data_IF_699318239748
#
_entry.id   IF_699318239748
#
_cell.length_a   1.000
_cell.length_b   1.000
_cell.length_c   1.000
_cell.angle_alpha   90.00
_cell.angle_beta   90.00
_cell.angle_gamma   90.00
#
_symmetry.space_group_name_H-M   'P 1'
#
loop_
_entity.id
_entity.type
_entity.pdbx_description
1 polymer ?
#
# COMPACT_ATOMS: atom_id res chain seq x y z
N UNK A 1 53.88 -17.46 -21.08
CA UNK A 1 52.67 -17.08 -20.33
C UNK A 1 51.49 -16.91 -21.27
N UNK A 2 50.42 -17.60 -21.06
CA UNK A 2 49.04 -18.21 -21.81
C UNK A 2 47.56 -16.42 -21.52
N UNK A 3 47.61 -16.05 -22.33
CA UNK A 3 46.37 -14.77 -22.39
C UNK A 3 45.69 -15.45 -21.51
N UNK A 4 45.12 -15.51 -20.81
CA UNK A 4 43.87 -15.31 -20.10
C UNK A 4 42.99 -15.20 -20.40
N UNK A 5 41.69 -15.63 -20.77
CA UNK A 5 40.73 -15.33 -21.79
C UNK A 5 39.87 -14.37 -20.96
N UNK A 6 39.40 -13.21 -21.12
CA UNK A 6 38.91 -11.71 -21.02
C UNK A 6 37.66 -11.89 -22.06
N UNK A 7 36.44 -11.24 -20.65
CA UNK A 7 35.47 -10.73 -21.53
C UNK A 7 35.67 -9.43 -21.32
N UNK A 8 35.41 -8.66 -22.60
CA UNK A 8 35.67 -6.92 -22.52
C UNK A 8 34.34 -6.27 -22.31
N UNK A 9 33.32 -7.00 -22.23
CA UNK A 9 31.74 -6.62 -22.06
C UNK A 9 31.02 -7.12 -20.98
N UNK A 10 29.97 -6.47 -20.70
CA UNK A 10 28.69 -6.99 -19.88
C UNK A 10 28.04 -8.10 -21.17
N UNK A 11 27.66 -9.34 -20.64
CA UNK A 11 26.92 -9.90 -21.64
C UNK A 11 25.14 -10.08 -20.72
N UNK A 12 24.40 -10.56 -21.26
CA UNK A 12 23.01 -11.29 -21.13
C UNK A 12 23.22 -12.67 -20.61
N UNK A 13 22.17 -13.39 -19.50
CA UNK A 13 21.79 -14.37 -19.21
C UNK A 13 20.39 -14.50 -18.62
N UNK A 14 20.11 -15.90 -18.62
CA UNK A 14 18.68 -16.18 -18.00
C UNK A 14 18.89 -17.07 -16.62
N UNK A 15 18.11 -16.60 -16.01
CA UNK A 15 18.05 -16.76 -14.40
C UNK A 15 17.67 -18.37 -14.44
N UNK A 16 17.96 -19.08 -13.70
CA UNK A 16 17.68 -20.39 -13.78
C UNK A 16 17.43 -20.97 -12.31
N UNK A 17 17.24 -22.07 -11.98
CA UNK A 17 16.74 -22.58 -10.93
C UNK A 17 16.43 -24.38 -11.17
N UNK A 18 15.85 -24.80 -10.27
CA UNK A 18 15.37 -26.16 -9.97
C UNK A 18 14.10 -26.23 -10.43
N UNK A 19 13.16 -27.61 -11.28
CA UNK A 19 12.43 -27.82 -12.23
C UNK A 19 11.07 -27.23 -11.11
N UNK A 20 10.03 -26.25 -11.59
CA UNK A 20 8.76 -25.56 -11.41
C UNK A 20 9.52 -24.68 -10.26
N UNK A 21 9.66 -24.69 -9.87
CA UNK A 21 10.88 -23.01 -9.12
C UNK A 21 10.77 -21.75 -9.57
N UNK A 22 9.75 -20.56 -9.14
CA UNK A 22 9.72 -19.26 -9.41
C UNK A 22 11.25 -18.30 -9.38
N UNK A 23 11.33 -18.85 -8.19
CA UNK A 23 12.48 -18.00 -7.66
C UNK A 23 13.48 -18.84 -6.67
N UNK A 24 14.60 -18.69 -7.32
CA UNK A 24 15.93 -19.84 -6.51
C UNK A 24 16.90 -18.96 -6.05
N UNK A 25 16.73 -18.83 -4.71
CA UNK A 25 18.35 -17.78 -4.08
C UNK A 25 19.00 -18.62 -2.75
N UNK A 26 19.97 -17.76 -2.36
CA UNK A 26 20.48 -18.48 -1.24
C UNK A 26 20.64 -16.99 -0.17
N UNK A 27 21.41 -17.53 0.79
CA UNK A 27 21.23 -16.39 2.09
C UNK A 27 21.48 -15.22 1.94
N UNK A 28 22.80 -14.73 0.65
CA UNK A 28 23.16 -13.46 0.21
C UNK A 28 22.39 -12.91 -0.81
N UNK A 29 20.90 -13.50 -1.30
CA UNK A 29 20.30 -13.23 -2.87
C UNK A 29 20.91 -13.51 -3.70
N UNK A 30 22.31 -14.01 -4.08
CA UNK A 30 22.64 -14.53 -5.34
C UNK A 30 21.65 -15.59 -6.02
N UNK A 31 21.74 -15.22 -7.41
CA UNK A 31 21.09 -16.31 -8.20
C UNK A 31 21.79 -16.91 -9.24
N UNK A 32 21.44 -18.40 -9.82
CA UNK A 32 21.99 -19.22 -10.68
C UNK A 32 21.77 -18.64 -11.98
N UNK A 33 22.74 -18.36 -13.19
CA UNK A 33 22.34 -17.79 -14.34
C UNK A 33 23.07 -19.25 -15.89
N UNK A 34 21.87 -19.33 -16.37
CA UNK A 34 22.59 -19.67 -18.00
C UNK A 34 23.07 -18.61 -19.10
N UNK A 35 24.24 -18.67 -19.68
CA UNK A 35 24.92 -17.95 -20.57
C UNK A 35 24.40 -18.66 -21.62
N UNK A 36 24.26 -17.51 -22.70
CA UNK A 36 23.94 -17.97 -24.27
C UNK A 36 25.05 -19.13 -25.23
N UNK A 37 26.20 -18.57 -24.15
CA UNK A 37 27.22 -19.85 -25.16
C UNK A 37 27.39 -20.93 -24.69
N UNK A 38 27.03 -21.76 -23.35
CA UNK A 38 26.38 -22.36 -23.06
C UNK A 38 25.98 -23.30 -23.22
N UNK A 39 26.43 -24.27 -23.97
CA UNK A 39 26.22 -25.77 -24.65
C UNK A 39 25.67 -26.79 -23.88
N UNK A 40 26.40 -26.70 -22.47
CA UNK A 40 26.05 -27.84 -21.73
C UNK A 40 24.77 -28.03 -20.87
N UNK A 41 25.18 -26.66 -20.75
CA UNK A 41 24.16 -26.28 -18.83
C UNK A 41 22.42 -26.47 -19.62
N UNK A 42 21.62 -26.74 -18.56
CA UNK A 42 20.39 -27.67 -19.30
C UNK A 42 19.29 -26.82 -18.86
N UNK A 43 19.61 -25.38 -18.40
CA UNK A 43 18.88 -24.40 -17.68
C UNK A 43 18.15 -24.71 -16.58
N UNK A 44 18.83 -25.61 -15.45
CA UNK A 44 19.01 -25.96 -14.38
C UNK A 44 19.73 -25.25 -13.08
N UNK A 45 19.28 -25.63 -11.90
CA UNK A 45 20.61 -24.84 -10.70
C UNK A 45 22.06 -25.99 -10.82
N UNK A 46 22.02 -26.31 -11.98
CA UNK A 46 23.74 -26.84 -11.82
C UNK A 46 24.22 -25.58 -13.16
N UNK A 47 23.43 -24.85 -13.40
CA UNK A 47 24.15 -23.64 -15.32
C UNK A 47 25.49 -23.55 -14.30
N UNK A 48 25.57 -22.71 -13.36
CA UNK A 48 26.48 -22.04 -12.87
C UNK A 48 26.56 -21.88 -11.35
N UNK A 49 27.92 -21.35 -10.84
CA UNK A 49 28.20 -20.93 -9.78
C UNK A 49 26.58 -19.59 -9.20
N UNK A 50 26.93 -19.50 -7.91
CA UNK A 50 26.25 -18.45 -7.14
C UNK A 50 26.71 -17.36 -7.69
N UNK A 51 25.34 -16.20 -8.22
CA UNK A 51 26.31 -15.03 -9.06
C UNK A 51 25.70 -13.72 -8.05
N UNK A 52 26.32 -13.27 -7.87
CA UNK A 52 25.66 -11.95 -6.83
C UNK A 52 24.72 -10.50 -7.41
N UNK A 53 23.96 -10.25 -6.99
CA UNK A 53 22.97 -9.48 -8.24
C UNK A 53 23.24 -7.72 -6.92
N UNK A 54 23.72 -6.81 -7.95
CA UNK A 54 23.98 -5.45 -7.75
C UNK A 54 21.84 -5.06 -7.01
N UNK A 55 22.22 -4.80 -6.30
CA UNK A 55 20.87 -3.65 -5.80
C UNK A 55 21.09 -2.28 -5.81
N UNK A 56 19.88 -1.40 -5.64
CA UNK A 56 19.61 0.21 -5.45
C UNK A 56 20.69 0.77 -4.39
N UNK A 57 20.22 -0.04 -3.25
CA UNK A 57 21.15 0.42 -2.31
C UNK A 57 21.07 -1.28 -1.68
N UNK A 58 22.45 -1.04 -0.70
CA UNK A 58 22.64 -2.32 0.22
C UNK A 58 23.34 -1.89 1.40
N UNK A 59 23.11 -2.20 2.38
CA UNK A 59 24.13 -1.74 3.84
C UNK A 59 23.80 -2.74 4.67
N UNK A 60 24.34 -2.18 6.01
CA UNK A 60 24.63 -3.55 6.84
C UNK A 60 23.09 -3.57 7.93
N UNK A 61 22.46 -4.43 6.87
CA UNK A 61 21.07 -4.83 7.36
C UNK A 61 19.77 -3.88 6.79
N UNK A 62 20.00 -2.85 5.94
CA UNK A 62 18.80 -2.57 5.15
C UNK A 62 18.86 -1.92 3.65
N UNK A 63 18.71 -1.46 2.80
CA UNK A 63 18.43 -1.35 1.48
C UNK A 63 17.19 -1.92 0.97
N UNK A 64 17.62 -2.18 -0.34
CA UNK A 64 16.44 -2.45 -1.52
C UNK A 64 16.72 -3.96 -2.01
N UNK A 65 15.91 -4.63 -2.12
CA UNK A 65 16.06 -5.96 -2.19
C UNK A 65 15.06 -6.45 -3.43
N UNK A 66 15.12 -6.63 -4.60
CA UNK A 66 14.69 -7.24 -5.86
C UNK A 66 15.23 -8.65 -6.27
N UNK A 67 15.06 -9.67 -6.08
CA UNK A 67 15.42 -11.06 -6.32
C UNK A 67 15.07 -11.27 -8.19
N UNK A 68 15.39 -11.32 -8.91
CA UNK A 68 15.55 -12.25 -10.70
C UNK A 68 14.84 -13.05 -10.44
N UNK A 69 13.88 -13.57 -10.99
CA UNK A 69 13.00 -15.08 -11.19
C UNK A 69 13.54 -15.98 -12.17
N UNK A 70 13.35 -16.84 -11.96
CA UNK A 70 13.47 -17.90 -12.55
C UNK A 70 12.94 -17.57 -14.59
N UNK A 71 13.88 -17.47 -15.62
CA UNK A 71 13.44 -17.16 -16.69
C UNK A 71 13.70 -15.64 -16.76
N UNK A 72 14.17 -14.55 -16.21
CA UNK A 72 14.50 -13.61 -16.10
C UNK A 72 15.92 -13.25 -17.08
N UNK A 73 15.92 -12.76 -17.85
CA UNK A 73 16.90 -12.27 -18.82
C UNK A 73 17.65 -10.59 -17.49
N UNK A 74 18.98 -10.99 -17.62
CA UNK A 74 19.95 -9.98 -16.81
C UNK A 74 21.29 -9.89 -17.67
N UNK A 75 21.83 -8.73 -16.84
CA UNK A 75 23.18 -8.51 -17.79
C UNK A 75 23.78 -8.57 -16.27
N UNK A 76 25.18 -9.52 -17.03
CA UNK A 76 26.24 -10.14 -16.20
C UNK A 76 26.95 -9.02 -17.03
N UNK A 77 28.30 -8.61 -15.76
CA UNK A 77 29.45 -8.19 -16.30
C UNK A 77 30.90 -9.32 -15.07
N UNK A 78 31.91 -9.31 -15.73
CA UNK A 78 33.01 -10.10 -15.22
C UNK A 78 33.95 -8.87 -14.14
N UNK A 79 33.86 -9.54 -13.42
CA UNK A 79 35.42 -8.26 -12.49
C UNK A 79 36.82 -8.28 -12.67
N UNK A 80 37.15 -7.27 -13.19
CA UNK A 80 38.27 -7.42 -14.24
C UNK A 80 38.30 -8.08 -15.20
N UNK A 81 37.57 -8.13 -16.22
CA UNK A 81 37.30 -9.04 -17.23
C UNK A 81 36.98 -10.56 -17.13
N UNK A 82 37.32 -10.88 -15.96
CA UNK A 82 37.41 -12.28 -15.47
C UNK A 82 36.36 -13.41 -15.77
N UNK A 83 36.20 -14.13 -16.56
CA UNK A 83 35.33 -15.19 -16.82
C UNK A 83 34.33 -15.71 -15.55
N UNK A 84 35.26 -15.92 -14.78
CA UNK A 84 35.05 -16.76 -13.41
C UNK A 84 34.78 -15.99 -12.52
N UNK A 85 34.53 -14.50 -12.37
CA UNK A 85 33.88 -13.72 -11.72
C UNK A 85 32.56 -12.95 -12.11
N UNK A 86 31.40 -13.57 -12.11
CA UNK A 86 30.27 -12.84 -12.60
C UNK A 86 29.51 -12.36 -11.84
N UNK A 87 28.94 -10.75 -12.03
CA UNK A 87 27.58 -10.20 -11.30
C UNK A 87 26.90 -9.54 -12.21
N UNK A 88 25.77 -9.94 -11.18
CA UNK A 88 24.44 -8.97 -12.03
C UNK A 88 24.68 -7.99 -11.73
N UNK A 89 24.31 -7.27 -13.09
CA UNK A 89 24.10 -5.44 -11.96
C UNK A 89 22.77 -4.96 -12.27
N UNK A 90 22.03 -5.67 -13.67
CA UNK A 90 20.71 -5.27 -13.60
C UNK A 90 19.71 -6.33 -14.78
N UNK A 91 18.37 -6.44 -14.71
CA UNK A 91 17.71 -7.01 -15.66
C UNK A 91 16.69 -6.24 -16.78
N UNK A 92 16.33 -7.25 -17.67
CA UNK A 92 16.09 -6.49 -18.65
C UNK A 92 14.42 -7.43 -19.19
N UNK A 93 13.84 -6.25 -19.69
CA UNK A 93 12.69 -6.90 -20.47
C UNK A 93 12.63 -7.34 -21.96
N UNK A 94 12.23 -8.20 -22.41
CA UNK A 94 12.64 -8.82 -23.83
C UNK A 94 10.99 -9.26 -24.33
N UNK A 95 10.80 -10.30 -25.50
CA UNK A 95 9.79 -10.08 -26.62
C UNK A 95 8.58 -11.46 -25.51
N UNK A 96 9.36 -12.06 -24.10
CA UNK A 96 8.86 -12.97 -23.38
C UNK A 96 8.29 -12.21 -21.96
N UNK A 97 9.48 -11.51 -21.22
CA UNK A 97 8.91 -10.37 -19.95
C UNK A 97 9.01 -8.91 -20.72
N UNK A 98 8.21 -9.15 -20.91
CA UNK A 98 7.53 -7.59 -21.13
C UNK A 98 7.40 -6.51 -20.12
N UNK A 99 7.68 -4.98 -20.33
CA UNK A 99 7.57 -3.87 -19.35
C UNK A 99 5.63 -3.89 -19.25
N UNK A 100 5.87 -3.76 -17.75
CA UNK A 100 4.93 -3.54 -16.82
C UNK A 100 3.10 -3.16 -17.30
N UNK A 101 3.57 -2.04 -17.90
CA UNK A 101 2.61 -0.87 -18.64
C UNK A 101 2.95 -1.20 -20.55
N UNK A 102 2.09 -1.12 -21.15
CA UNK A 102 1.90 -1.11 -22.63
C UNK A 102 2.38 0.30 -23.47
N UNK A 103 3.78 -0.09 -23.63
CA UNK A 103 4.75 0.76 -24.29
C UNK A 103 4.63 0.86 -25.74
N UNK A 104 4.67 1.99 -26.64
CA UNK A 104 4.49 3.13 -26.18
C UNK A 104 3.12 3.90 -25.38
N UNK A 105 2.19 3.37 -25.14
CA UNK A 105 1.39 4.15 -25.06
C UNK A 105 1.44 4.63 -23.78
N UNK A 106 1.87 4.27 -22.71
CA UNK A 106 2.04 4.78 -21.17
C UNK A 106 3.42 5.25 -21.35
N UNK A 107 4.11 6.23 -21.72
CA UNK A 107 5.45 6.63 -21.76
C UNK A 107 5.61 7.49 -20.67
N UNK A 108 4.57 8.35 -20.44
CA UNK A 108 4.48 9.05 -19.36
C UNK A 108 4.53 7.89 -17.83
N UNK A 109 4.04 6.67 -17.24
CA UNK A 109 3.98 6.57 -16.45
C UNK A 109 5.36 5.48 -16.03
N UNK A 110 5.68 5.83 -14.64
CA UNK A 110 6.77 5.29 -13.92
C UNK A 110 6.49 4.53 -12.40
N UNK A 111 7.41 3.52 -11.91
CA UNK A 111 7.29 3.08 -10.85
C UNK A 111 7.39 1.47 -10.51
N UNK A 112 7.04 0.94 -9.73
CA UNK A 112 7.30 -0.38 -9.60
C UNK A 112 6.08 -1.37 -9.52
N UNK A 113 6.28 -2.47 -9.92
CA UNK A 113 5.21 -3.54 -9.86
C UNK A 113 5.63 -4.97 -9.44
N UNK A 114 5.18 -5.65 -8.50
CA UNK A 114 5.58 -6.77 -8.28
C UNK A 114 4.16 -8.06 -8.47
N UNK A 115 4.70 -9.31 -8.06
CA UNK A 115 3.56 -10.03 -8.40
C UNK A 115 3.68 -11.35 -7.46
N UNK A 116 2.64 -11.64 -7.03
CA UNK A 116 2.61 -12.87 -6.35
C UNK A 116 3.43 -13.95 -6.68
N UNK A 117 3.89 -14.46 -6.09
CA UNK A 117 4.48 -16.00 -6.30
C UNK A 117 3.76 -16.81 -6.79
N UNK A 118 3.80 -17.66 -7.72
CA UNK A 118 2.88 -18.50 -8.51
C UNK A 118 1.56 -17.67 -8.90
N UNK A 119 1.32 -16.42 -8.78
CA UNK A 119 0.49 -15.87 -9.41
C UNK A 119 0.36 -15.79 -10.68
N UNK A 120 -0.90 -15.15 -11.54
CA UNK A 120 -1.27 -14.66 -12.55
C UNK A 120 -0.84 -12.89 -12.79
N UNK A 121 -1.11 -12.73 -13.68
CA UNK A 121 -1.59 -10.76 -14.35
C UNK A 121 -2.50 -10.44 -13.30
N UNK A 122 -3.27 -10.61 -12.39
CA UNK A 122 -4.41 -10.13 -11.44
C UNK A 122 -3.56 -10.52 -10.20
N UNK A 123 -2.72 -10.87 -10.04
CA UNK A 123 -2.15 -10.75 -8.58
C UNK A 123 -1.00 -10.16 -8.25
N UNK A 124 -0.93 -8.73 -8.06
CA UNK A 124 0.11 -7.70 -8.25
C UNK A 124 -0.27 -6.63 -6.71
N UNK A 125 1.07 -6.33 -6.32
CA UNK A 125 1.12 -5.24 -5.66
C UNK A 125 1.98 -4.10 -6.42
N UNK A 126 1.79 -2.81 -6.77
CA UNK A 126 2.19 -1.31 -7.36
C UNK A 126 1.97 -0.54 -6.58
N UNK A 127 3.17 0.30 -6.80
CA UNK A 127 3.35 1.94 -6.71
C UNK A 127 3.43 2.59 -7.92
N UNK A 128 2.61 3.68 -8.31
CA UNK A 128 2.82 3.96 -10.02
C UNK A 128 2.73 5.55 -9.78
N UNK A 129 3.39 6.68 -10.68
CA UNK A 129 2.93 7.61 -11.03
C UNK A 129 2.41 7.84 -12.18
N UNK A 130 1.52 8.63 -12.79
CA UNK A 130 1.72 9.13 -14.31
C UNK A 130 1.52 10.43 -14.25
N UNK A 131 2.82 10.85 -15.16
CA UNK A 131 2.97 12.10 -15.33
C UNK A 131 2.31 13.01 -16.80
N UNK A 132 1.37 12.25 -17.11
CA UNK A 132 0.46 13.01 -17.95
C UNK A 132 -0.11 14.62 -17.53
N UNK A 133 0.42 15.57 -18.12
CA UNK A 133 -0.23 16.77 -17.96
C UNK A 133 -1.66 16.41 -17.67
N UNK A 134 -2.29 17.03 -16.51
CA UNK A 134 -3.74 17.44 -16.77
C UNK A 134 -3.84 16.06 -16.01
N UNK A 135 -3.72 15.10 -16.44
CA UNK A 135 -3.69 13.68 -15.86
C UNK A 135 -2.97 12.96 -14.61
N UNK A 136 -2.59 13.75 -14.04
CA UNK A 136 -1.36 13.48 -12.82
C UNK A 136 -2.34 12.40 -12.23
N UNK A 137 -1.40 11.37 -11.51
CA UNK A 137 -1.78 10.29 -10.55
C UNK A 137 -0.64 9.81 -10.25
N UNK A 138 -1.38 9.72 -8.60
CA UNK A 138 0.26 8.48 -7.88
C UNK A 138 -1.48 7.32 -7.46
N UNK A 139 -0.82 6.26 -7.81
CA UNK A 139 -1.99 5.15 -7.36
C UNK A 139 -0.81 4.02 -6.26
N UNK A 140 -1.26 3.99 -5.18
CA UNK A 140 -0.87 2.65 -4.28
C UNK A 140 -1.60 0.98 -4.76
N UNK A 141 -1.43 0.33 -4.72
CA UNK A 141 -2.15 -1.19 -4.86
C UNK A 141 -1.82 -2.17 -3.90
N UNK A 142 -2.40 -2.57 -3.00
CA UNK A 142 -2.19 -3.56 -2.34
C UNK A 142 -3.28 -5.07 -2.59
N UNK A 143 -2.58 -5.80 -3.00
CA UNK A 143 -3.12 -7.35 -3.43
C UNK A 143 -3.82 -7.84 -2.11
N UNK A 144 -3.27 -7.72 -0.85
CA UNK A 144 -4.15 -8.27 0.18
C UNK A 144 -4.54 -7.53 1.26
N UNK A 145 -3.19 -7.39 2.48
CA UNK A 145 -3.22 -6.32 3.42
C UNK A 145 -2.25 -5.07 3.18
N UNK A 146 -2.74 -3.82 3.28
CA UNK A 146 -1.88 -2.69 3.39
C UNK A 146 -2.19 -2.10 4.64
N UNK A 147 -0.84 -2.34 5.33
CA UNK A 147 -0.37 -2.11 7.10
C UNK A 147 0.20 -0.49 6.91
N UNK A 148 -0.36 0.48 7.10
CA UNK A 148 0.99 1.74 7.54
C UNK A 148 1.20 2.03 8.86
N UNK A 149 2.28 3.05 9.07
CA UNK A 149 2.56 3.01 10.69
C UNK A 149 3.48 4.13 10.78
N UNK A 150 3.06 5.27 11.27
CA UNK A 150 3.42 7.00 11.40
C UNK A 150 3.79 6.60 12.96
N UNK A 151 5.51 6.84 13.33
CA UNK A 151 5.58 6.86 14.71
C UNK A 151 5.47 8.03 15.56
N UNK A 152 5.10 9.14 14.84
CA UNK A 152 4.56 10.35 15.07
C UNK A 152 3.58 11.10 14.79
N UNK A 153 3.80 12.14 13.54
CA UNK A 153 2.78 12.93 13.04
C UNK A 153 2.91 12.51 11.41
N UNK A 154 0.97 12.26 11.47
CA UNK A 154 0.43 12.38 9.93
C UNK A 154 -0.02 13.55 9.62
N UNK A 155 0.45 13.70 8.25
CA UNK A 155 -0.55 15.26 8.04
C UNK A 155 -1.00 14.47 6.44
N UNK A 156 -2.02 14.84 5.76
CA UNK A 156 -3.12 14.82 4.75
C UNK A 156 -3.67 16.00 4.98
N UNK A 157 -3.42 16.15 3.41
CA UNK A 157 -4.43 17.24 2.57
C UNK A 157 -4.75 16.98 1.52
N UNK A 158 -6.58 17.08 1.17
CA UNK A 158 -6.91 16.75 -0.03
C UNK A 158 -7.52 18.41 -0.62
N UNK A 159 -6.88 18.67 -2.40
CA UNK A 159 -7.53 19.67 -2.47
C UNK A 159 -8.53 19.85 -3.17
N UNK A 160 -9.14 18.66 -3.20
CA UNK A 160 -10.40 18.86 -3.42
C UNK A 160 -11.15 17.42 -3.19
N UNK A 161 -12.22 16.27 -3.89
CA UNK A 161 -12.53 15.61 -3.03
C UNK A 161 -11.87 14.41 -2.29
N UNK A 162 -12.36 13.71 -1.28
CA UNK A 162 -11.86 12.69 -0.50
C UNK A 162 -13.18 11.53 -1.00
N UNK A 163 -12.85 10.31 -1.28
CA UNK A 163 -14.18 9.21 -0.93
C UNK A 163 -13.33 8.30 -0.15
N UNK A 164 -13.84 7.73 0.46
CA UNK A 164 -13.76 6.49 1.13
C UNK A 164 -15.00 5.64 1.16
N UNK A 165 -14.20 3.69 1.11
CA UNK A 165 -14.95 3.00 0.82
C UNK A 165 -14.34 1.57 1.20
N UNK A 166 -15.03 1.10 2.56
CA UNK A 166 -15.05 -0.07 3.42
C UNK A 166 -15.84 -0.87 2.93
N UNK A 167 -15.77 -1.90 2.72
CA UNK A 167 -16.37 -3.16 2.45
C UNK A 167 -16.99 -3.51 3.66
N UNK A 168 -15.67 -3.80 4.93
CA UNK A 168 -16.08 -4.70 6.15
C UNK A 168 -16.35 -3.10 7.19
N UNK A 169 -15.42 -3.73 8.01
CA UNK A 169 -15.50 -2.54 9.18
C UNK A 169 -14.32 -1.84 9.77
N UNK A 170 -14.90 -0.36 9.67
CA UNK A 170 -14.33 0.96 9.99
C UNK A 170 -14.04 1.28 11.58
N UNK A 171 -12.43 1.11 12.03
CA UNK A 171 -12.79 1.30 13.57
C UNK A 171 -11.31 2.26 13.74
N UNK A 172 -12.20 3.46 14.44
CA UNK A 172 -10.99 4.03 14.77
C UNK A 172 -11.04 4.45 16.25
N UNK A 173 -10.11 4.65 16.95
CA UNK A 173 -9.29 4.52 18.21
C UNK A 173 -8.40 6.03 18.69
N UNK A 174 -9.60 6.96 18.47
CA UNK A 174 -8.13 8.14 19.40
C UNK A 174 -8.70 8.56 20.60
N UNK A 175 -7.27 8.69 21.69
CA UNK A 175 -7.10 8.31 22.88
C UNK A 175 -7.04 9.55 22.77
N UNK A 176 -7.30 11.04 22.75
CA UNK A 176 -7.20 12.28 22.95
C UNK A 176 -8.51 13.22 22.07
N UNK A 177 -8.40 14.17 22.18
CA UNK A 177 -9.60 15.10 21.23
C UNK A 177 -9.53 14.73 19.85
N UNK A 178 -10.57 14.38 19.32
CA UNK A 178 -11.05 14.12 17.63
C UNK A 178 -11.95 15.62 17.07
N UNK A 179 -11.82 16.14 16.28
CA UNK A 179 -12.67 17.40 15.75
C UNK A 179 -13.02 17.33 14.10
N UNK A 180 -14.00 17.29 14.34
CA UNK A 180 -14.86 17.47 12.89
C UNK A 180 -15.11 18.83 12.43
N UNK A 181 -14.75 19.39 11.69
CA UNK A 181 -15.49 20.80 11.38
C UNK A 181 -15.68 20.34 9.96
N UNK A 182 -17.26 21.14 10.02
CA UNK A 182 -17.51 20.66 8.00
C UNK A 182 -17.77 22.72 7.93
N UNK A 183 -17.00 23.42 7.75
CA UNK A 183 -17.21 24.83 7.29
C UNK A 183 -18.07 25.14 6.68
N UNK A 184 -18.87 24.62 5.33
CA UNK A 184 -20.37 24.91 4.60
C UNK A 184 -20.36 23.61 4.45
N UNK A 185 -22.15 23.43 3.67
CA UNK A 185 -22.84 22.76 3.79
C UNK A 185 -23.30 22.25 4.80
N UNK A 186 -23.57 20.59 4.66
CA UNK A 186 -24.16 19.91 6.15
C UNK A 186 -23.44 18.35 6.67
N UNK A 187 -23.20 18.41 7.72
CA UNK A 187 -22.82 16.92 7.96
C UNK A 187 -24.06 15.99 8.21
N UNK A 188 -24.03 14.40 7.67
CA UNK A 188 -24.91 13.87 8.24
C UNK A 188 -24.77 12.77 8.15
N UNK A 189 -25.26 11.76 9.44
CA UNK A 189 -24.85 10.84 10.32
C UNK A 189 -25.92 9.99 9.95
N UNK A 190 -25.50 8.90 9.03
CA UNK A 190 -27.15 7.68 8.49
C UNK A 190 -26.96 6.55 9.03
N UNK A 191 -27.39 5.70 9.73
CA UNK A 191 -27.61 3.91 9.74
C UNK A 191 -28.18 3.05 9.14
N UNK A 192 -28.79 2.87 8.05
CA UNK A 192 -29.84 2.49 7.84
C UNK A 192 -30.54 1.77 8.28
N UNK A 193 -29.84 0.53 8.83
CA UNK A 193 -30.38 -0.87 9.52
C UNK A 193 -30.33 -1.20 10.77
N UNK A 194 -29.13 -0.21 12.21
CA UNK A 194 -29.04 -0.32 13.14
C UNK A 194 -29.56 0.58 13.83
N UNK A 195 -28.86 1.40 14.86
CA UNK A 195 -28.81 2.48 15.87
C UNK A 195 -27.39 2.89 15.75
N UNK A 196 -27.93 4.12 16.21
CA UNK A 196 -26.72 4.93 16.78
C UNK A 196 -26.55 5.46 17.97
N UNK A 197 -25.47 4.88 19.04
CA UNK A 197 -25.25 4.99 20.33
C UNK A 197 -23.91 6.52 20.23
N UNK A 198 -24.68 7.02 21.32
CA UNK A 198 -23.19 7.94 21.95
C UNK A 198 -23.38 7.95 23.23
N UNK A 199 -22.67 7.49 23.72
CA UNK A 199 -22.10 7.00 25.02
C UNK A 199 -21.25 8.44 25.83
N UNK A 200 -21.41 8.80 27.05
CA UNK A 200 -20.63 10.03 27.47
C UNK A 200 -20.39 9.46 29.18
N UNK A 201 -19.61 9.82 29.78
CA UNK A 201 -19.51 9.75 31.27
C UNK A 201 -19.70 11.18 31.94
N UNK A 202 -19.59 12.11 31.28
CA UNK A 202 -19.61 13.47 31.55
C UNK A 202 -20.51 14.61 31.38
N UNK A 203 -20.83 14.39 29.50
CA UNK A 203 -22.08 14.93 29.36
C UNK A 203 -22.09 14.86 27.94
N UNK A 204 -23.20 15.12 27.21
CA UNK A 204 -23.52 15.17 25.61
C UNK A 204 -24.17 16.37 25.62
N UNK A 205 -24.03 17.08 24.63
CA UNK A 205 -24.77 18.76 24.39
C UNK A 205 -24.72 18.61 22.65
N UNK A 206 -26.00 18.57 22.62
CA UNK A 206 -26.59 18.90 21.12
C UNK A 206 -27.26 20.61 21.26
N UNK A 207 -26.65 21.22 20.84
CA UNK A 207 -27.02 22.77 20.80
C UNK A 207 -27.05 23.79 18.78
N UNK A 208 -27.69 24.24 19.22
CA UNK A 208 -28.12 25.50 18.33
C UNK A 208 -28.57 26.63 18.52
N UNK A 209 -27.53 27.52 18.22
CA UNK A 209 -27.62 29.20 19.17
C UNK A 209 -28.06 28.58 20.48
N UNK A 210 -29.02 29.09 20.95
CA UNK A 210 -29.61 29.77 22.32
C UNK A 210 -30.41 28.62 22.76
N UNK A 211 -30.90 27.44 21.58
CA UNK A 211 -31.66 26.18 21.86
C UNK A 211 -30.67 25.02 22.22
N UNK A 212 -30.77 24.65 23.39
CA UNK A 212 -29.99 23.25 23.62
C UNK A 212 -30.39 21.84 24.04
N UNK A 213 -29.99 20.92 24.22
CA UNK A 213 -30.20 19.26 24.53
C UNK A 213 -29.16 19.11 25.16
N UNK A 214 -29.13 18.99 26.96
CA UNK A 214 -27.76 19.05 27.50
C UNK A 214 -28.36 17.27 28.63
N UNK A 215 -27.51 16.24 28.18
CA UNK A 215 -27.28 14.97 29.38
C UNK A 215 -26.48 14.81 29.78
N UNK A 216 -26.53 14.88 31.31
CA UNK A 216 -25.36 14.82 32.36
C UNK A 216 -25.54 13.64 33.10
N UNK A 217 -24.62 13.46 34.20
CA UNK A 217 -24.81 11.62 34.97
C UNK A 217 -26.34 12.15 36.06
N UNK A 218 -26.38 13.86 36.38
CA UNK A 218 -26.93 14.33 37.20
C UNK A 218 -28.54 14.35 36.68
N UNK A 219 -28.79 14.79 34.99
CA UNK A 219 -30.12 14.74 34.49
C UNK A 219 -30.23 15.50 32.77
N UNK A 220 -31.02 15.34 32.53
CA UNK A 220 -31.38 16.14 31.16
C UNK A 220 -31.88 17.46 31.27
N UNK A 221 -31.53 18.37 30.27
CA UNK A 221 -31.91 19.77 29.88
C UNK A 221 -32.22 19.73 28.53
N UNK A 222 -33.69 20.87 28.01
CA UNK A 222 -33.80 20.84 26.82
C UNK A 222 -34.45 22.62 27.80
N UNK A 223 -33.46 23.42 26.62
CA UNK A 223 -33.62 24.88 26.37
C UNK A 223 -34.15 24.90 25.36
N UNK A 224 -34.99 26.27 25.30
CA UNK A 224 -35.34 26.70 23.55
C UNK A 224 -36.42 27.85 24.22
N UNK A 225 -36.35 28.93 23.10
CA UNK A 225 -37.45 29.96 23.21
C UNK A 225 -39.06 29.15 23.20
N UNK A 226 -39.09 28.03 22.79
CA UNK A 226 -40.02 27.70 22.42
C UNK A 226 -40.32 26.00 22.56
N UNK A 227 -40.92 25.47 23.29
CA UNK A 227 -40.98 23.82 23.19
C UNK A 227 -42.16 23.29 22.95
N UNK A 228 -42.49 22.92 21.70
CA UNK A 228 -43.38 21.99 21.19
C UNK A 228 -43.46 20.82 21.49
N UNK A 229 -44.48 20.10 22.80
CA UNK A 229 -44.33 18.74 22.63
C UNK A 229 -45.67 17.61 21.85
N UNK A 230 -45.23 17.28 21.37
CA UNK A 230 -46.67 16.58 20.29
C UNK A 230 -46.75 15.27 20.40
N UNK A 231 -47.59 14.28 20.98
CA UNK A 231 -47.69 13.10 21.08
C UNK A 231 -48.95 12.67 20.59
N UNK A 232 -49.41 11.59 20.69
CA UNK A 232 -51.11 10.94 21.03
C UNK A 232 -51.54 10.59 22.01
N UNK A 233 -50.39 9.84 22.69
CA UNK A 233 -50.25 10.13 24.75
C UNK A 233 -48.74 10.52 25.01
N UNK A 234 -49.07 11.53 25.77
CA UNK A 234 -47.63 12.39 26.65
C UNK A 234 -47.94 11.93 28.21
N UNK A 235 -46.78 11.17 29.09
CA UNK A 235 -46.88 11.12 30.31
C UNK A 235 -45.76 11.63 30.63
N UNK A 236 -45.97 12.15 31.88
CA UNK A 236 -44.50 12.68 32.80
C UNK A 236 -44.65 12.06 34.80
N UNK A 237 -43.58 11.61 34.86
CA UNK A 237 -43.57 10.83 36.14
C UNK A 237 -42.81 11.00 36.85
N UNK A 238 -42.74 11.07 38.29
CA UNK A 238 -41.89 11.59 38.87
C UNK A 238 -42.10 11.67 40.37
N UNK A 239 -41.77 11.77 41.30
CA UNK A 239 -42.02 11.81 42.37
C UNK A 239 -42.25 13.40 43.21
N UNK A 240 -41.98 14.43 41.90
CA UNK A 240 -42.85 15.55 42.23
C UNK A 240 -42.27 16.34 40.93
N UNK A 241 -43.78 16.87 40.33
CA UNK A 241 -43.38 17.53 39.02
C UNK A 241 -44.13 19.06 39.12
N UNK A 242 -43.09 20.29 39.35
CA UNK A 242 -43.36 21.41 39.21
C UNK A 242 -43.55 22.04 37.61
N UNK A 243 -44.71 22.87 37.53
CA UNK A 243 -45.62 23.13 36.24
C UNK A 243 -45.49 25.25 36.66
N UNK A 244 -44.71 25.85 35.93
CA UNK A 244 -44.35 27.25 35.96
C UNK A 244 -44.50 27.73 37.28
N UNK A 245 -43.26 27.27 37.86
CA UNK A 245 -42.57 27.76 39.60
C UNK A 245 -41.55 28.59 38.73
#
# INVERSE_FOLDING_TARGET
DLLKPGISGPQTAIVVGPPGEEIYTDEMGRVKVQFHWDRYGKFDDKSSCWVRVAQSGASGGFGSIQIPRVGDEVVVVFLDGNPDRPLVMGSLYNSQNTPPWSLPANKTQSGFLTRSAKGDGGTANFFRFEDKAGAEQVIVHAERNMDTEIELDEKHEVGNNRKVTVGGTNTEIIQKDTVTNVQQGSFTLKVDNQFIQVDAKQYILLKVGDSSISITPDGIQIKGKVINVLGESTFVKGDRVDINK
#
